data_IF_093775315244
#
_entry.id   IF_093775315244
#
_cell.length_a   1.000
_cell.length_b   1.000
_cell.length_c   1.000
_cell.angle_alpha   90.00
_cell.angle_beta   90.00
_cell.angle_gamma   90.00
#
_symmetry.space_group_name_H-M   'P 1'
#
loop_
_entity.id
_entity.type
_entity.pdbx_description
1 polymer ?
#
# COMPACT_ATOMS: atom_id res chain seq x y z
N UNK A 1 -11.35 -12.96 -13.31
CA UNK A 1 -11.21 -12.07 -11.97
C UNK A 1 -9.96 -10.80 -12.51
N UNK A 2 -10.64 -9.80 -11.63
CA UNK A 2 -9.72 -8.55 -11.78
C UNK A 2 -8.26 -8.82 -11.38
N UNK A 3 -6.95 -8.01 -11.87
CA UNK A 3 -5.66 -7.95 -11.94
C UNK A 3 -5.23 -7.75 -10.27
N UNK A 4 -6.30 -6.68 -9.78
CA UNK A 4 -5.77 -6.58 -8.64
C UNK A 4 -6.22 -7.60 -7.61
N UNK A 5 -7.01 -8.80 -7.66
CA UNK A 5 -7.41 -9.72 -6.88
C UNK A 5 -6.81 -10.75 -7.26
N UNK A 6 -6.44 -10.50 -7.91
CA UNK A 6 -5.16 -12.40 -8.49
C UNK A 6 -3.73 -11.23 -7.54
N UNK A 7 -3.33 -10.19 -7.76
CA UNK A 7 -2.12 -9.68 -7.06
C UNK A 7 -2.53 -9.78 -5.93
N UNK A 8 -3.35 -9.88 -5.27
CA UNK A 8 -3.69 -9.76 -3.52
C UNK A 8 -3.65 -11.45 -3.16
N UNK A 9 -4.20 -12.06 -4.15
CA UNK A 9 -4.13 -13.68 -3.60
C UNK A 9 -2.68 -14.24 -4.11
N UNK A 10 -2.07 -13.58 -4.50
CA UNK A 10 0.01 -13.62 -4.81
C UNK A 10 0.18 -13.22 -3.50
N UNK A 11 0.08 -12.19 -2.74
CA UNK A 11 0.58 -11.41 -1.88
C UNK A 11 0.31 -11.99 -0.58
N UNK A 12 -0.95 -13.22 -0.69
CA UNK A 12 -1.41 -13.70 0.44
C UNK A 12 -1.33 -15.05 0.16
N UNK A 13 -0.79 -15.31 -0.56
CA UNK A 13 -0.69 -16.85 -0.54
C UNK A 13 1.30 -17.14 0.09
N UNK A 14 1.90 -15.79 0.70
CA UNK A 14 3.00 -15.66 0.83
C UNK A 14 3.43 -16.20 2.32
N UNK A 15 3.56 -17.61 2.68
CA UNK A 15 3.65 -18.10 3.97
C UNK A 15 5.20 -17.74 3.62
N UNK A 16 5.03 -17.84 5.78
CA UNK A 16 6.32 -16.95 6.05
C UNK A 16 6.76 -18.70 7.13
N UNK A 17 7.14 -19.49 6.16
CA UNK A 17 7.97 -21.01 6.92
C UNK A 17 9.39 -20.97 6.04
N UNK A 18 10.12 -21.51 6.44
CA UNK A 18 11.23 -22.10 6.07
C UNK A 18 12.50 -20.79 5.79
N UNK A 19 12.89 -20.15 4.72
CA UNK A 19 13.10 -19.60 4.16
C UNK A 19 12.64 -18.12 4.31
N UNK A 20 12.82 -17.58 5.84
CA UNK A 20 11.62 -16.38 6.34
C UNK A 20 12.20 -14.89 5.70
N UNK A 21 13.01 -14.76 6.01
CA UNK A 21 13.87 -13.83 5.35
C UNK A 21 13.90 -13.18 4.02
N UNK A 22 13.89 -14.11 3.30
CA UNK A 22 13.62 -14.05 1.88
C UNK A 22 11.63 -14.21 1.69
N UNK A 23 11.27 -14.88 2.28
CA UNK A 23 9.84 -14.42 2.25
C UNK A 23 9.28 -13.16 2.55
N UNK A 24 9.71 -12.68 3.64
CA UNK A 24 9.81 -10.96 4.02
C UNK A 24 9.91 -10.17 2.82
N UNK A 25 11.18 -10.56 2.25
CA UNK A 25 11.47 -9.43 1.04
C UNK A 25 10.26 -9.68 -0.13
N UNK A 26 10.34 -10.91 -0.17
CA UNK A 26 9.58 -11.42 -1.44
C UNK A 26 7.70 -10.67 -0.99
N UNK A 27 7.21 -10.72 -0.05
CA UNK A 27 5.95 -10.40 0.73
C UNK A 27 6.06 -8.32 0.63
N UNK A 28 7.33 -8.08 1.31
CA UNK A 28 7.25 -6.25 1.22
C UNK A 28 7.80 -5.47 -0.63
N UNK A 29 8.14 -6.70 -1.31
CA UNK A 29 8.08 -6.18 -2.43
C UNK A 29 7.19 -6.41 -3.47
N UNK A 30 6.39 -7.51 -3.68
CA UNK A 30 5.09 -7.69 -3.80
C UNK A 30 4.20 -6.62 -3.41
N UNK A 31 4.04 -6.48 -2.24
CA UNK A 31 2.77 -5.32 -1.49
C UNK A 31 3.32 -3.82 -1.61
N UNK A 32 4.61 -3.55 -2.06
CA UNK A 32 5.48 -2.36 -2.68
C UNK A 32 4.08 -1.94 -4.27
N UNK A 33 4.96 -3.14 -4.93
CA UNK A 33 4.20 -3.13 -6.36
C UNK A 33 2.97 -2.89 -6.61
N UNK A 34 2.00 -3.64 -5.91
CA UNK A 34 0.55 -3.20 -5.42
C UNK A 34 0.05 -2.18 -4.96
N UNK A 35 0.70 -1.71 -3.90
CA UNK A 35 0.36 -0.09 -3.70
C UNK A 35 0.76 0.40 -4.56
N UNK A 36 1.88 0.99 -5.71
CA UNK A 36 2.50 1.58 -6.46
C UNK A 36 1.36 1.57 -7.71
N UNK A 37 0.94 0.28 -8.21
CA UNK A 37 -0.18 0.18 -8.90
C UNK A 37 -1.67 0.53 -8.95
N UNK A 38 -1.69 0.63 -7.26
CA UNK A 38 -3.12 1.24 -6.79
C UNK A 38 -3.21 2.64 -7.14
N UNK A 39 -2.00 2.74 -6.44
CA UNK A 39 -1.89 4.83 -6.35
C UNK A 39 -2.27 5.43 -7.93
N UNK A 40 -1.75 4.74 -8.67
CA UNK A 40 -1.61 4.72 -9.98
C UNK A 40 -2.94 4.61 -10.56
N UNK A 41 -3.33 3.56 -10.43
CA UNK A 41 -5.13 3.26 -10.83
C UNK A 41 -6.03 4.44 -10.29
N UNK A 42 -6.00 4.69 -8.96
CA UNK A 42 -6.30 6.00 -8.12
C UNK A 42 -6.42 7.56 -8.77
N UNK A 43 -5.06 7.75 -9.68
CA UNK A 43 -5.16 8.69 -9.94
C UNK A 43 -5.85 9.03 -11.30
N UNK A 44 -5.46 8.40 -11.95
CA UNK A 44 -6.44 8.25 -13.01
C UNK A 44 -7.78 7.89 -12.66
N UNK A 45 -8.57 7.43 -12.37
CA UNK A 45 -9.60 7.26 -11.35
C UNK A 45 -10.26 8.84 -11.18
N UNK A 46 -9.23 8.89 -10.27
CA UNK A 46 -9.46 10.60 -9.97
C UNK A 46 -9.99 11.91 -11.27
N UNK A 47 -8.57 11.60 -12.24
CA UNK A 47 -9.23 12.48 -13.14
C UNK A 47 -10.29 12.12 -13.90
N UNK A 48 -10.53 11.11 -14.36
CA UNK A 48 -11.53 10.61 -15.16
C UNK A 48 -12.86 10.58 -14.40
N UNK A 49 -13.01 10.46 -12.96
CA UNK A 49 -14.45 10.85 -12.35
C UNK A 49 -14.45 12.56 -12.22
N UNK A 50 -13.44 13.33 -12.56
CA UNK A 50 -13.81 14.96 -12.46
C UNK A 50 -14.44 14.72 -14.13
N UNK A 51 -14.00 14.39 -14.76
CA UNK A 51 -13.88 14.78 -15.91
C UNK A 51 -15.04 14.84 -16.82
N UNK A 52 -15.79 13.16 -15.91
CA UNK A 52 -16.81 12.01 -16.29
C UNK A 52 -18.26 13.74 -15.55
N UNK A 53 -17.54 13.71 -14.43
CA UNK A 53 -18.90 14.41 -13.32
C UNK A 53 -18.66 15.74 -13.96
N UNK A 54 -17.52 16.61 -14.67
CA UNK A 54 -17.55 18.17 -14.79
C UNK A 54 -18.70 17.83 -16.38
N UNK A 55 -18.64 16.96 -17.07
CA UNK A 55 -19.72 17.13 -18.67
C UNK A 55 -21.07 16.75 -18.17
N UNK A 56 -21.97 16.42 -16.52
CA UNK A 56 -22.85 16.68 -16.29
C UNK A 56 -23.13 18.47 -16.13
N UNK A 57 -22.16 19.31 -15.87
CA UNK A 57 -23.05 20.68 -15.65
C UNK A 57 -23.84 21.21 -16.66
N UNK A 58 -24.80 21.68 -16.19
CA UNK A 58 -25.71 22.00 -16.90
C UNK A 58 -26.85 21.07 -17.17
N UNK A 59 -27.12 19.97 -16.77
CA UNK A 59 -27.90 18.89 -16.82
C UNK A 59 -29.00 19.48 -16.01
N UNK A 60 -30.19 19.56 -17.09
CA UNK A 60 -31.73 19.42 -16.26
C UNK A 60 -32.08 18.94 -14.88
N UNK A 61 -31.79 17.23 -14.52
CA UNK A 61 -31.80 17.06 -13.43
C UNK A 61 -30.83 17.40 -12.14
N UNK A 62 -29.87 18.37 -12.50
CA UNK A 62 -28.12 18.52 -11.44
C UNK A 62 -29.17 20.44 -11.90
N UNK A 63 -30.11 20.82 -11.68
CA UNK A 63 -30.29 22.17 -11.15
C UNK A 63 -30.28 22.31 -10.12
N UNK A 64 -29.11 23.66 -9.72
CA UNK A 64 -29.09 23.56 -8.18
C UNK A 64 -27.91 23.35 -7.85
N UNK A 65 -27.24 21.92 -8.31
CA UNK A 65 -26.27 22.11 -7.87
C UNK A 65 -24.82 21.79 -8.60
N UNK A 66 -24.08 22.42 -7.49
CA UNK A 66 -22.42 22.32 -7.93
C UNK A 66 -21.93 21.34 -8.41
N UNK A 67 -22.23 21.31 -9.61
CA UNK A 67 -21.50 19.94 -10.03
C UNK A 67 -19.67 19.80 -10.14
N UNK A 68 -19.34 21.13 -10.17
CA UNK A 68 -17.81 21.55 -10.03
C UNK A 68 -16.97 21.05 -8.57
N UNK A 69 -18.04 21.71 -8.07
CA UNK A 69 -17.77 21.27 -6.09
C UNK A 69 -17.97 20.16 -6.14
N UNK A 70 -18.91 18.88 -6.70
CA UNK A 70 -19.21 17.75 -6.44
C UNK A 70 -17.97 16.70 -6.96
N UNK A 71 -17.42 17.60 -8.44
CA UNK A 71 -16.43 16.84 -9.16
C UNK A 71 -15.17 16.79 -8.69
N UNK A 72 -14.65 17.91 -8.06
CA UNK A 72 -13.46 18.64 -7.14
C UNK A 72 -13.31 17.50 -6.02
N UNK A 73 -14.45 17.06 -5.06
CA UNK A 73 -14.61 16.03 -3.82
C UNK A 73 -14.47 15.06 -4.16
N UNK A 74 -15.24 14.35 -5.29
CA UNK A 74 -14.79 13.00 -5.28
C UNK A 74 -13.09 12.79 -5.93
N UNK A 75 -12.86 13.89 -6.98
CA UNK A 75 -11.21 13.57 -7.18
C UNK A 75 -10.31 13.73 -6.01
N UNK A 76 -11.14 14.72 -4.56
CA UNK A 76 -9.98 14.27 -3.63
C UNK A 76 -10.11 13.84 -2.58
N UNK A 77 -11.18 13.08 -2.72
CA UNK A 77 -11.01 11.41 -1.99
C UNK A 77 -10.20 10.60 -2.80
N UNK A 78 -10.18 10.41 -3.94
CA UNK A 78 -9.59 9.38 -4.77
C UNK A 78 -7.88 9.74 -4.69
N UNK A 79 -7.69 10.70 -4.25
CA UNK A 79 -6.22 11.40 -4.22
C UNK A 79 -5.97 11.51 -2.88
N UNK A 80 -6.75 11.44 -1.71
CA UNK A 80 -6.13 10.79 -0.37
C UNK A 80 -6.16 9.71 -0.58
N UNK A 81 -6.83 8.67 -1.07
CA UNK A 81 -6.93 7.24 -1.08
C UNK A 81 -5.41 6.86 -2.09
N UNK A 82 -5.09 7.59 -2.78
CA UNK A 82 -3.85 7.30 -3.52
C UNK A 82 -2.52 7.89 -2.64
N UNK A 83 -2.64 8.75 -2.10
CA UNK A 83 -1.73 9.24 -0.95
C UNK A 83 -1.53 8.24 0.07
N UNK A 84 -2.48 7.23 0.64
CA UNK A 84 -2.86 6.41 1.59
C UNK A 84 -1.90 5.27 0.82
N UNK A 85 -2.27 4.86 -0.17
CA UNK A 85 -1.60 3.81 -0.73
C UNK A 85 -0.06 4.47 -1.09
N UNK A 86 0.84 5.35 -1.15
CA UNK A 86 1.69 5.39 -1.52
C UNK A 86 1.90 5.51 0.10
N UNK A 87 1.57 6.03 1.51
CA UNK A 87 2.56 5.47 2.43
C UNK A 87 2.44 4.25 2.93
N UNK A 88 1.00 3.32 2.34
CA UNK A 88 1.75 1.93 2.65
C UNK A 88 2.84 1.19 2.25
N UNK A 89 2.58 1.96 0.66
CA UNK A 89 4.53 1.40 0.32
C UNK A 89 6.00 1.92 0.68
N UNK A 90 5.61 2.94 1.47
CA UNK A 90 6.86 3.73 2.34
C UNK A 90 6.76 2.42 3.56
N UNK A 91 5.48 2.49 4.40
CA UNK A 91 5.66 1.64 5.11
C UNK A 91 6.11 0.32 5.51
N UNK A 92 6.14 -0.29 4.16
CA UNK A 92 6.20 -2.17 3.43
C UNK A 92 8.16 -1.72 3.98
N UNK A 93 8.85 -0.56 3.42
CA UNK A 93 10.00 -0.28 3.28
C UNK A 93 10.94 -0.06 4.56
N UNK A 94 9.65 0.18 5.45
CA UNK A 94 10.51 0.37 6.73
C UNK A 94 10.53 -1.08 7.68
N UNK A 95 9.51 -1.58 7.56
CA UNK A 95 8.74 -3.20 7.88
C UNK A 95 9.92 -4.08 7.11
N UNK A 96 10.23 -4.45 5.91
CA UNK A 96 11.70 -4.93 5.88
C UNK A 96 13.00 -4.51 6.39
N UNK A 97 12.94 -3.50 6.49
CA UNK A 97 14.25 -2.39 7.32
C UNK A 97 14.52 -3.04 8.84
N UNK A 98 13.29 -2.88 9.09
CA UNK A 98 13.13 -3.14 11.28
C UNK A 98 13.23 -4.15 11.12
N UNK A 99 12.99 -5.69 10.13
CA UNK A 99 13.23 -6.78 10.44
C UNK A 99 14.35 -7.80 10.05
N UNK A 100 15.29 -6.74 9.02
CA UNK A 100 16.75 -6.95 8.99
C UNK A 100 17.49 -6.29 10.27
N UNK A 101 16.66 -5.31 11.19
CA UNK A 101 17.52 -4.88 11.68
C UNK A 101 17.67 -5.70 13.09
N UNK A 102 16.17 -6.01 13.75
CA UNK A 102 15.93 -7.21 14.41
C UNK A 102 16.31 -8.48 14.65
N UNK A 103 16.64 -8.77 13.42
CA UNK A 103 16.58 -10.49 13.06
C UNK A 103 18.15 -10.45 12.39
N UNK A 104 19.21 -9.33 12.71
CA UNK A 104 20.65 -9.54 11.74
C UNK A 104 21.15 -10.33 12.40
N UNK A 105 21.18 -10.57 13.96
CA UNK A 105 22.14 -10.96 14.10
C UNK A 105 21.97 -12.68 13.87
N UNK A 106 20.32 -13.13 14.07
CA UNK A 106 19.47 -14.73 13.97
C UNK A 106 19.69 -15.16 12.33
N UNK A 107 19.99 -13.89 11.30
CA UNK A 107 20.12 -14.25 10.31
C UNK A 107 22.05 -14.32 9.89
N UNK A 108 22.60 -14.06 10.59
CA UNK A 108 24.16 -13.88 10.31
C UNK A 108 24.26 -15.54 11.48
N UNK A 109 24.69 -16.11 9.61
CA UNK A 109 25.16 -18.26 10.44
C UNK A 109 26.88 -17.75 11.24
N UNK A 110 26.92 -16.71 11.50
CA UNK A 110 27.97 -16.29 12.48
C UNK A 110 27.39 -17.13 13.83
N UNK A 111 27.02 -18.41 14.16
CA UNK A 111 26.96 -18.79 15.89
C UNK A 111 27.43 -17.93 16.47
N UNK A 112 26.77 -16.84 17.40
CA UNK A 112 27.45 -15.95 18.20
C UNK A 112 27.27 -17.09 19.61
N UNK A 113 27.78 -17.56 19.86
CA UNK A 113 27.63 -18.48 21.50
C UNK A 113 27.94 -17.41 22.34
N UNK A 114 26.99 -16.44 22.57
CA UNK A 114 26.18 -15.65 23.31
C UNK A 114 25.06 -15.09 23.31
N UNK A 115 23.22 -16.09 23.89
CA UNK A 115 22.78 -15.88 24.30
C UNK A 115 22.68 -14.50 25.24
N UNK A 116 22.10 -13.24 24.08
CA UNK A 116 21.49 -12.10 24.95
C UNK A 116 19.98 -12.30 25.11
N UNK A 117 19.56 -12.19 26.27
CA UNK A 117 18.29 -11.78 27.15
C UNK A 117 17.45 -11.06 26.18
N UNK A 118 16.73 -11.65 25.69
CA UNK A 118 15.75 -10.10 24.39
C UNK A 118 15.42 -10.00 26.18
N UNK A 119 15.00 -8.73 26.39
CA UNK A 119 14.56 -7.47 27.24
C UNK A 119 13.52 -6.95 26.36
N UNK A 120 12.15 -7.49 26.27
CA UNK A 120 11.47 -6.96 26.10
C UNK A 120 10.46 -5.42 26.10
N UNK A 121 11.22 -4.41 26.10
CA UNK A 121 11.00 -3.01 25.69
C UNK A 121 10.25 -2.56 24.13
N UNK A 122 9.02 -2.75 23.85
CA UNK A 122 8.67 -2.27 22.71
C UNK A 122 8.00 -0.87 23.43
N UNK A 123 8.75 0.58 23.30
CA UNK A 123 8.16 1.78 23.16
C UNK A 123 7.58 1.85 21.82
N UNK A 124 5.54 2.47 21.67
CA UNK A 124 4.87 2.40 21.35
C UNK A 124 5.14 4.36 20.84
#
# INVERSE_FOLDING_TARGET
>A
MGTGQTRLDEIANIEFHGKVPKKIADYATASQRFAHDLARELDNAAGAAEAAMRQLKGHPLLMGVDVRARASWVASVLDDARELALGVSAELVKFHLQFQREFADALSDKRSDKRKDYKGQVDL
#
